data_IF_151941488682
#
_entry.id   IF_151941488682
#
_cell.length_a   1.000
_cell.length_b   1.000
_cell.length_c   1.000
_cell.angle_alpha   90.00
_cell.angle_beta   90.00
_cell.angle_gamma   90.00
#
_symmetry.space_group_name_H-M   'P 1'
#
loop_
_entity.id
_entity.type
_entity.pdbx_description
1 polymer ?
#
# COMPACT_ATOMS: atom_id res chain seq x y z
N UNK A 1 -7.76 -5.78 12.59
CA UNK A 1 -6.23 -5.19 12.33
C UNK A 1 -5.68 -3.87 13.32
N UNK A 2 -7.13 -3.67 13.67
CA UNK A 2 -7.35 -1.72 13.89
C UNK A 2 -6.93 -2.28 15.72
N UNK A 3 -7.78 -2.92 15.99
CA UNK A 3 -7.51 -3.32 17.22
C UNK A 3 -5.75 -3.62 17.79
N UNK A 4 -4.78 -4.17 16.79
CA UNK A 4 -3.61 -4.76 17.03
C UNK A 4 -2.52 -3.72 16.73
N UNK A 5 -3.26 -2.00 16.11
CA UNK A 5 -2.52 -1.52 15.86
C UNK A 5 -0.96 -1.36 14.58
N UNK A 6 -1.46 -2.22 13.59
CA UNK A 6 -0.83 -2.94 12.96
C UNK A 6 -0.49 -2.01 11.61
N UNK A 7 -1.34 -1.20 11.44
CA UNK A 7 -0.89 -0.62 9.96
C UNK A 7 -0.82 1.00 10.59
N UNK A 8 0.57 1.88 9.51
CA UNK A 8 0.98 2.67 9.87
C UNK A 8 -0.42 4.29 10.10
N UNK A 9 0.02 5.29 10.71
CA UNK A 9 -0.54 5.96 10.94
C UNK A 9 -0.69 7.20 9.67
N UNK A 10 -0.13 7.15 8.56
CA UNK A 10 0.35 7.97 7.27
C UNK A 10 -0.71 7.39 6.31
N UNK A 11 -1.36 5.70 6.84
CA UNK A 11 -2.52 5.25 5.73
C UNK A 11 -4.15 5.98 6.23
N UNK A 12 -4.41 6.56 5.02
CA UNK A 12 -5.75 7.24 4.79
C UNK A 12 -6.74 6.64 4.52
N UNK A 13 -6.93 5.39 3.76
CA UNK A 13 -7.83 4.97 2.87
C UNK A 13 -8.00 3.08 3.51
N UNK A 14 -8.87 2.69 3.86
CA UNK A 14 -9.49 1.37 3.96
C UNK A 14 -9.19 1.32 5.70
N UNK A 15 -9.47 2.44 5.96
CA UNK A 15 -9.97 2.12 7.79
C UNK A 15 -10.65 2.73 8.20
N UNK A 16 -11.19 2.58 9.04
CA UNK A 16 -12.53 2.97 10.09
C UNK A 16 -11.70 4.62 10.56
N UNK A 17 -12.55 5.87 10.09
CA UNK A 17 -12.34 7.29 10.40
C UNK A 17 -11.39 8.06 9.42
N UNK A 18 -10.78 7.13 8.44
CA UNK A 18 -9.87 8.15 7.80
C UNK A 18 -10.57 8.46 6.62
N UNK A 19 -10.20 9.37 5.64
CA UNK A 19 -10.67 9.64 4.51
C UNK A 19 -9.32 10.31 3.52
N UNK A 20 -9.85 10.83 1.79
CA UNK A 20 -8.66 11.10 1.52
C UNK A 20 -8.46 13.09 1.70
N UNK A 21 -9.77 13.45 2.70
CA UNK A 21 -9.69 14.74 3.33
C UNK A 21 -8.81 14.34 4.41
N UNK A 22 -8.79 13.53 4.88
CA UNK A 22 -7.54 13.58 6.03
C UNK A 22 -6.16 13.29 5.41
N UNK A 23 -6.14 12.80 4.56
CA UNK A 23 -5.04 12.46 3.30
C UNK A 23 -4.22 13.87 2.98
N UNK A 24 -5.10 14.83 2.24
CA UNK A 24 -5.25 16.29 2.09
C UNK A 24 -4.55 16.89 3.22
N UNK A 25 -5.35 17.19 4.17
CA UNK A 25 -5.15 17.87 5.19
C UNK A 25 -4.01 17.33 5.65
N UNK A 26 -3.34 15.86 5.99
CA UNK A 26 -1.73 15.67 6.38
C UNK A 26 -1.09 16.35 5.40
N UNK A 27 -0.41 15.97 4.46
CA UNK A 27 -0.46 16.38 3.23
C UNK A 27 0.19 18.27 3.37
N UNK A 28 -0.48 18.76 3.28
CA UNK A 28 -1.20 20.52 3.36
C UNK A 28 -0.19 21.13 4.91
N UNK A 29 -0.54 20.23 5.85
CA UNK A 29 0.14 20.31 7.20
C UNK A 29 1.80 20.43 6.93
N UNK A 30 2.01 18.91 6.46
CA UNK A 30 3.38 18.64 6.34
C UNK A 30 4.47 19.67 5.83
N UNK A 31 3.65 19.77 4.49
CA UNK A 31 4.25 21.02 3.69
C UNK A 31 4.39 22.00 4.27
N UNK A 32 3.36 22.86 5.15
CA UNK A 32 3.80 23.99 5.76
C UNK A 32 4.39 24.28 6.68
N UNK A 33 4.57 22.77 7.57
CA UNK A 33 5.80 22.47 8.42
C UNK A 33 6.76 22.35 8.06
N UNK A 34 7.46 21.94 6.85
CA UNK A 34 8.65 21.90 6.41
C UNK A 34 8.78 23.07 5.54
N UNK A 35 7.73 24.09 5.09
CA UNK A 35 8.03 25.29 4.69
C UNK A 35 8.64 26.43 5.90
N UNK A 36 7.70 26.06 7.40
CA UNK A 36 8.27 26.71 7.92
C UNK A 36 9.67 27.06 8.43
N UNK A 37 10.40 25.55 8.70
CA UNK A 37 11.85 24.94 9.02
C UNK A 37 12.50 25.16 7.83
N UNK A 38 12.39 24.98 6.76
CA UNK A 38 13.25 24.76 5.68
C UNK A 38 13.30 25.64 3.97
N UNK A 39 14.07 26.10 3.82
CA UNK A 39 14.14 27.14 2.60
C UNK A 39 13.39 26.39 1.09
N UNK A 40 13.35 24.97 0.94
CA UNK A 40 13.25 24.12 -0.06
C UNK A 40 12.22 23.12 0.15
N UNK A 41 11.31 22.72 -0.32
CA UNK A 41 10.27 21.64 -0.11
C UNK A 41 9.72 20.82 -1.77
N UNK A 42 10.43 19.32 -1.81
CA UNK A 42 9.92 18.71 -2.80
C UNK A 42 8.41 17.69 -2.69
N UNK A 43 7.91 18.01 -3.41
CA UNK A 43 6.41 16.97 -3.13
C UNK A 43 6.63 16.00 -4.38
N UNK A 44 6.72 15.07 -4.19
CA UNK A 44 6.26 13.52 -5.00
C UNK A 44 5.57 12.61 -4.73
N UNK A 45 4.58 12.77 -5.77
CA UNK A 45 3.17 11.58 -6.03
C UNK A 45 3.22 10.38 -7.09
N UNK A 46 3.56 9.06 -6.14
CA UNK A 46 3.84 8.12 -6.75
C UNK A 46 1.96 7.15 -6.95
N UNK A 47 1.65 6.98 -8.12
CA UNK A 47 0.58 5.74 -8.63
C UNK A 47 0.91 4.71 -8.64
N UNK A 48 0.70 3.38 -8.18
CA UNK A 48 0.95 1.94 -8.22
C UNK A 48 0.61 1.57 -9.43
N UNK A 49 0.53 1.82 -10.80
CA UNK A 49 -0.53 1.03 -12.01
C UNK A 49 -1.23 -0.45 -11.89
N UNK A 50 -2.40 -0.63 -11.38
CA UNK A 50 -3.08 -1.60 -11.28
C UNK A 50 -2.42 -2.39 -10.09
N UNK A 51 -2.34 -1.94 -9.21
CA UNK A 51 -1.80 -2.38 -7.41
C UNK A 51 -2.33 -3.29 -7.26
N UNK A 52 -3.61 -3.95 -7.25
CA UNK A 52 -4.50 -5.03 -6.90
C UNK A 52 -4.20 -5.92 -7.82
N UNK A 53 -3.79 -5.72 -9.05
CA UNK A 53 -3.60 -6.90 -10.21
C UNK A 53 -2.38 -7.10 -10.46
N UNK A 54 -1.35 -6.40 -9.68
CA UNK A 54 0.01 -6.52 -9.87
C UNK A 54 0.76 -6.93 -8.98
N UNK A 55 0.49 -6.72 -7.67
CA UNK A 55 0.49 -7.59 -6.57
C UNK A 55 1.25 -8.66 -6.22
N UNK A 56 2.41 -9.16 -6.25
CA UNK A 56 2.92 -9.97 -6.24
C UNK A 56 2.69 -11.37 -5.08
N UNK A 57 2.33 -12.31 -5.20
CA UNK A 57 1.55 -13.09 -4.26
C UNK A 57 2.76 -13.55 -2.60
N UNK A 58 4.22 -13.48 -3.28
CA UNK A 58 5.30 -13.93 -2.54
C UNK A 58 5.27 -12.44 -1.61
N UNK A 59 5.11 -11.28 -2.00
CA UNK A 59 5.10 -9.78 -1.42
C UNK A 59 3.74 -9.76 -0.17
N UNK A 60 2.49 -10.63 -0.47
CA UNK A 60 1.44 -10.63 0.18
C UNK A 60 1.99 -11.98 1.23
N UNK A 61 2.57 -12.72 1.06
CA UNK A 61 2.97 -14.19 2.02
C UNK A 61 3.74 -13.61 2.90
N UNK A 62 4.60 -12.69 2.37
CA UNK A 62 6.05 -12.08 3.43
C UNK A 62 4.97 -11.21 4.24
N UNK A 63 4.21 -10.01 3.99
CA UNK A 63 3.67 -9.68 4.69
C UNK A 63 2.18 -9.88 5.84
N UNK A 64 2.30 -11.01 5.61
CA UNK A 64 1.30 -12.09 6.54
C UNK A 64 2.07 -12.58 7.51
N UNK A 65 3.24 -13.11 7.33
CA UNK A 65 4.39 -13.50 7.97
C UNK A 65 4.72 -12.07 9.15
N UNK A 66 5.26 -11.04 8.44
CA UNK A 66 5.57 -9.99 9.16
C UNK A 66 4.58 -9.24 9.97
N UNK A 67 3.75 -9.76 9.77
CA UNK A 67 2.27 -9.51 10.41
C UNK A 67 1.93 -10.23 11.86
N UNK A 68 2.72 -11.33 12.48
CA UNK A 68 2.09 -12.09 13.29
C UNK A 68 1.03 -12.83 12.60
N UNK A 69 0.92 -13.14 12.08
CA UNK A 69 -0.82 -13.69 11.26
C UNK A 69 -1.16 -14.91 11.76
N UNK A 70 -2.34 -15.02 12.86
CA UNK A 70 -2.43 -16.62 13.08
C UNK A 70 -2.40 -17.51 11.76
N UNK A 71 -1.90 -18.50 12.32
CA UNK A 71 -1.85 -19.88 11.20
C UNK A 71 -2.50 -19.93 10.49
N UNK A 72 -3.97 -20.30 11.06
CA UNK A 72 -4.88 -20.29 10.03
C UNK A 72 -5.22 -19.63 9.32
N UNK A 73 -5.17 -18.43 9.69
CA UNK A 73 -5.77 -17.28 8.87
C UNK A 73 -4.63 -16.98 7.60
N UNK A 74 -3.22 -17.42 7.93
CA UNK A 74 -1.85 -17.77 6.83
C UNK A 74 -2.39 -18.86 6.30
N UNK A 75 -2.64 -19.85 6.55
CA UNK A 75 -2.77 -20.98 5.53
C UNK A 75 -4.01 -20.38 4.49
N UNK A 76 -5.56 -20.22 5.38
CA UNK A 76 -6.22 -19.50 4.57
C UNK A 76 -6.01 -19.07 2.93
N UNK A 77 -5.26 -17.54 3.85
CA UNK A 77 -4.41 -16.82 2.34
C UNK A 77 -3.41 -17.73 1.76
N UNK A 78 -2.70 -18.37 2.06
CA UNK A 78 -1.96 -19.50 0.69
C UNK A 78 -2.80 -20.23 0.21
N UNK A 79 -3.74 -21.10 0.86
CA UNK A 79 -4.34 -21.82 -0.22
C UNK A 79 -5.39 -20.42 -1.31
N UNK A 80 -5.78 -19.61 -0.60
CA UNK A 80 -6.19 -18.57 -1.89
C UNK A 80 -5.40 -17.96 -2.71
N UNK A 81 -4.11 -18.07 -2.96
CA UNK A 81 -2.92 -17.26 -3.17
C UNK A 81 -2.30 -18.36 -4.49
N UNK A 82 -1.93 -19.62 -4.31
CA UNK A 82 -1.53 -20.64 -5.01
C UNK A 82 -2.72 -21.78 -5.65
N UNK A 83 -1.91 -21.99 -6.96
CA UNK A 83 -2.33 -22.91 -7.83
C UNK A 83 -3.90 -22.19 -8.52
N UNK A 84 -3.82 -20.43 -8.72
CA UNK A 84 -4.96 -20.18 -9.61
C UNK A 84 -4.97 -19.75 -10.65
N UNK A 85 -6.07 -20.78 -11.45
CA UNK A 85 -6.46 -21.01 -12.83
C UNK A 85 -7.99 -19.56 -13.18
N UNK A 86 -7.48 -19.13 -14.35
CA UNK A 86 -8.43 -18.14 -14.52
C UNK A 86 -8.90 -18.77 -15.50
N UNK A 87 -9.93 -18.73 -16.05
CA UNK A 87 -10.77 -20.04 -16.55
C UNK A 87 -11.75 -18.93 -17.22
N UNK A 88 -11.93 -18.79 -18.92
CA UNK A 88 -13.03 -18.10 -19.55
C UNK A 88 -13.07 -19.07 -20.60
N UNK A 89 -14.56 -19.60 -20.71
CA UNK A 89 -15.39 -19.86 -21.96
C UNK A 89 -15.58 -18.74 -23.35
N UNK A 90 -15.06 -19.18 -23.93
CA UNK A 90 -14.78 -18.59 -25.45
C UNK A 90 -15.59 -19.29 -26.65
N UNK A 91 -16.49 -18.74 -27.84
CA UNK A 91 -16.61 -19.31 -29.03
C UNK A 91 -15.97 -20.49 -29.31
N UNK A 92 -14.45 -20.42 -29.40
CA UNK A 92 -13.56 -21.39 -29.66
C UNK A 92 -12.91 -22.35 -28.96
N UNK A 93 -13.91 -22.55 -27.07
CA UNK A 93 -13.97 -23.10 -26.21
C UNK A 93 -13.02 -22.54 -25.45
N UNK A 94 -13.00 -23.31 -24.46
CA UNK A 94 -11.99 -23.23 -23.00
C UNK A 94 -10.59 -22.72 -23.02
N UNK A 95 -10.60 -21.38 -22.80
CA UNK A 95 -9.19 -20.63 -22.36
C UNK A 95 -9.05 -20.80 -21.25
N UNK A 96 -7.55 -20.88 -20.48
CA UNK A 96 -7.65 -21.17 -18.58
C UNK A 96 -6.00 -20.28 -18.97
N UNK A 97 -5.89 -19.20 -17.96
CA UNK A 97 -4.72 -19.06 -17.76
C UNK A 97 -3.65 -19.20 -16.25
N UNK A 98 -2.90 -19.37 -16.39
CA UNK A 98 -2.44 -19.08 -14.56
C UNK A 98 -2.43 -17.76 -14.03
N UNK A 99 -2.72 -17.57 -13.09
CA UNK A 99 -2.52 -16.33 -12.21
C UNK A 99 -1.56 -16.27 -10.89
N UNK A 100 -0.67 -16.05 -11.39
CA UNK A 100 0.51 -15.77 -10.47
C UNK A 100 0.78 -14.61 -9.56
N UNK A 101 -0.03 -13.89 -9.79
CA UNK A 101 -0.19 -12.37 -9.09
C UNK A 101 -1.58 -11.71 -9.03
N UNK A 102 -2.04 -10.82 -8.23
CA UNK A 102 -3.13 -10.01 -7.42
C UNK A 102 -3.95 -11.20 -7.09
N UNK A 103 -5.31 -10.56 -6.51
CA UNK A 103 -5.98 -11.08 -5.71
C UNK A 103 -7.92 -11.12 -6.83
N UNK A 104 -8.18 -12.19 -6.47
CA UNK A 104 -9.71 -11.70 -6.90
C UNK A 104 -10.42 -10.43 -6.95
N UNK A 105 -10.81 -9.64 -8.08
CA UNK A 105 -11.45 -8.64 -7.82
C UNK A 105 -12.71 -8.74 -7.03
N UNK A 106 -13.04 -7.57 -6.52
CA UNK A 106 -14.32 -7.76 -5.51
C UNK A 106 -14.42 -8.67 -4.17
N UNK A 107 -12.92 -9.27 -4.06
CA UNK A 107 -12.36 -9.86 -2.64
C UNK A 107 -12.75 -8.67 -1.46
N UNK A 108 -13.34 -8.98 -0.50
CA UNK A 108 -14.00 -8.33 0.36
C UNK A 108 -12.81 -8.20 1.47
N UNK A 109 -11.43 -8.76 1.52
CA UNK A 109 -10.24 -9.14 1.23
C UNK A 109 -9.46 -8.15 1.28
N UNK A 110 -9.32 -7.71 0.23
CA UNK A 110 -8.32 -6.77 -1.09
C UNK A 110 -7.92 -5.82 -0.29
N UNK A 111 -9.02 -4.92 0.38
CA UNK A 111 -8.33 -3.72 0.85
C UNK A 111 -7.87 -3.97 1.74
N UNK A 112 -8.07 -4.90 2.98
CA UNK A 112 -6.55 -5.29 4.00
C UNK A 112 -5.78 -5.73 4.10
N UNK A 113 -5.64 -6.95 2.56
CA UNK A 113 -4.26 -7.29 1.98
C UNK A 113 -3.45 -6.48 1.62
N UNK A 114 -4.15 -4.90 0.92
CA UNK A 114 -3.21 -3.66 0.32
C UNK A 114 -3.22 -3.07 1.55
N UNK A 115 -4.01 -2.63 2.30
CA UNK A 115 -3.48 -2.19 3.75
C UNK A 115 -1.78 -2.99 4.39
N UNK A 116 -2.05 -4.10 4.51
CA UNK A 116 -0.47 -4.92 4.79
C UNK A 116 0.38 -4.94 4.11
N UNK A 117 0.23 -4.74 2.82
CA UNK A 117 1.56 -4.46 2.35
C UNK A 117 2.30 -3.61 1.58
N UNK A 118 1.26 -2.30 1.87
CA UNK A 118 1.33 -0.64 2.09
C UNK A 118 2.66 -0.23 3.53
N UNK A 119 1.91 -1.05 4.30
CA UNK A 119 2.07 -0.68 5.97
C UNK A 119 3.96 -1.15 5.84
N UNK A 120 4.61 -2.29 5.08
CA UNK A 120 5.80 -2.02 4.82
C UNK A 120 6.44 -0.97 3.95
N UNK A 121 5.61 -0.44 3.21
CA UNK A 121 6.46 0.78 2.59
C UNK A 121 6.24 2.07 3.41
N UNK A 122 5.31 2.07 4.46
CA UNK A 122 5.31 3.06 5.22
C UNK A 122 5.83 2.88 6.46
N UNK A 123 6.00 2.11 7.30
CA UNK A 123 6.93 1.53 7.97
C UNK A 123 8.26 1.31 7.64
N UNK A 124 8.99 1.49 7.17
CA UNK A 124 10.44 1.26 6.55
C UNK A 124 11.34 2.70 6.99
N UNK A 125 12.54 2.25 6.77
CA UNK A 125 12.98 3.23 7.25
C UNK A 125 13.79 4.58 6.40
N UNK A 126 12.49 5.37 6.46
CA UNK A 126 12.68 6.76 5.94
C UNK A 126 13.60 7.54 6.11
N UNK A 127 14.43 8.55 5.41
CA UNK A 127 15.54 9.73 6.31
C UNK A 127 14.52 10.50 6.64
N UNK A 128 15.33 11.00 8.11
CA UNK A 128 14.76 12.09 8.65
C UNK A 128 13.23 13.40 7.94
N UNK A 129 14.42 13.64 6.76
CA UNK A 129 13.31 15.05 6.28
C UNK A 129 12.69 14.79 5.13
N UNK A 130 12.17 12.98 5.18
CA UNK A 130 10.99 12.53 4.22
C UNK A 130 9.92 12.11 5.05
N UNK A 131 9.15 12.54 4.77
CA UNK A 131 7.44 12.34 5.52
C UNK A 131 6.85 11.32 4.35
N UNK A 132 6.12 10.15 4.46
CA UNK A 132 5.28 9.24 3.67
C UNK A 132 3.70 9.01 3.91
N UNK A 133 2.71 8.95 3.48
CA UNK A 133 1.77 9.11 3.38
C UNK A 133 1.04 8.28 2.34
N UNK A 134 0.07 7.09 2.48
CA UNK A 134 -0.90 6.29 1.54
C UNK A 134 -2.20 6.64 1.45
N UNK A 135 -2.50 6.93 0.33
CA UNK A 135 -4.25 6.75 0.27
C UNK A 135 -4.35 5.35 -0.85
N UNK A 136 -5.21 4.00 -0.70
CA UNK A 136 -5.20 3.55 -1.63
C UNK A 136 -3.69 2.89 -2.67
N UNK A 137 -4.20 3.39 -3.48
CA UNK A 137 -2.90 2.72 -4.57
C UNK A 137 -1.55 4.44 -4.72
N UNK A 138 -2.21 5.28 -4.01
CA UNK A 138 -1.19 6.46 -4.34
C UNK A 138 -0.19 7.12 -3.15
N UNK A 139 0.52 7.08 -3.48
CA UNK A 139 1.52 7.10 -2.36
C UNK A 139 1.86 9.15 -2.52
N UNK A 140 2.18 9.47 -1.28
CA UNK A 140 2.42 11.29 -1.11
C UNK A 140 3.40 10.96 -0.44
N UNK A 141 4.15 11.78 -0.63
CA UNK A 141 6.31 12.21 -0.14
C UNK A 141 6.61 13.52 -0.30
N UNK A 142 6.45 14.26 1.04
CA UNK A 142 7.22 15.11 1.31
C UNK A 142 8.46 15.26 1.68
N UNK A 143 9.68 15.70 0.80
CA UNK A 143 10.82 16.06 1.24
C UNK A 143 11.14 17.40 1.24
N UNK A 144 12.02 17.86 2.38
CA UNK A 144 12.55 18.97 2.81
C UNK A 144 14.29 19.05 3.18
N UNK A 145 14.90 20.09 2.49
CA UNK A 145 16.27 20.83 2.72
C UNK A 145 16.12 22.32 2.51
N UNK A 146 17.20 22.86 3.67
CA UNK A 146 18.00 23.81 3.55
C UNK A 146 18.98 24.23 2.40
N UNK A 147 18.98 23.32 1.58
CA UNK A 147 20.22 23.11 0.65
C UNK A 147 19.29 22.56 -0.36
N UNK A 148 19.04 23.20 -1.62
CA UNK A 148 18.07 22.75 -3.13
C UNK A 148 18.79 21.16 -3.61
N UNK A 149 20.39 21.33 -3.85
CA UNK A 149 20.72 19.83 -4.28
C UNK A 149 20.89 18.74 -3.65
N UNK A 150 20.03 18.75 -2.35
CA UNK A 150 19.74 17.81 -1.59
C UNK A 150 18.32 17.53 -1.43
N UNK A 151 17.75 17.74 -2.52
CA UNK A 151 16.18 17.62 -3.14
C UNK A 151 16.18 16.64 -4.42
N UNK A 152 17.08 16.76 -5.62
CA UNK A 152 17.26 16.75 -6.79
C UNK A 152 18.42 14.93 -6.59
#
# INVERSE_FOLDING_TARGET
MESRNITSPNQHVFREGWSVDTAIHSLINRIEDAKRISKHVLVLSVNIKGAFNNLQHQTIINSLIRSGAPDNIFQIFISLLQNRLATMLTPQGKVSKEQGKGFPQGSCSGPALWNLVTNNILTQHWPAKVFIQASADDFGLVFHSNILSKLS
#
